data_IF_718511374494
#
_entry.id   IF_718511374494
#
_cell.length_a   1.000
_cell.length_b   1.000
_cell.length_c   1.000
_cell.angle_alpha   90.00
_cell.angle_beta   90.00
_cell.angle_gamma   90.00
#
_symmetry.space_group_name_H-M   'P 1'
#
loop_
_entity.id
_entity.type
_entity.pdbx_description
1 polymer ?
#
# COMPACT_ATOMS: atom_id res chain seq x y z
N UNK A 1 -32.37 15.16 -9.41
CA UNK A 1 -32.69 13.55 -9.54
C UNK A 1 -31.28 13.43 -9.28
N UNK A 2 -30.45 12.06 -8.81
CA UNK A 2 -29.59 12.37 -8.09
C UNK A 2 -28.67 11.52 -8.64
N UNK A 3 -27.16 12.23 -9.18
CA UNK A 3 -26.04 12.00 -9.20
C UNK A 3 -25.36 10.96 -8.16
N UNK A 4 -25.83 10.94 -7.24
CA UNK A 4 -25.01 9.60 -6.14
C UNK A 4 -25.63 8.14 -6.78
N UNK A 5 -27.08 8.76 -7.21
CA UNK A 5 -27.72 7.34 -6.95
C UNK A 5 -27.63 6.74 -8.65
N UNK A 6 -26.98 7.53 -9.36
CA UNK A 6 -26.31 6.97 -11.03
C UNK A 6 -24.76 6.44 -10.33
N UNK A 7 -23.84 7.55 -9.85
CA UNK A 7 -22.39 6.54 -9.37
C UNK A 7 -22.61 5.44 -8.52
N UNK A 8 -23.45 5.25 -7.78
CA UNK A 8 -24.00 3.71 -7.13
C UNK A 8 -24.63 2.60 -7.71
N UNK A 9 -25.51 3.26 -8.88
CA UNK A 9 -25.68 2.10 -9.78
C UNK A 9 -24.30 1.91 -10.98
N UNK A 10 -23.62 3.09 -11.17
CA UNK A 10 -22.39 2.44 -11.42
C UNK A 10 -21.61 1.67 -11.51
N UNK A 11 -21.01 1.62 -9.90
CA UNK A 11 -20.49 0.77 -8.91
C UNK A 11 -21.08 -0.57 -9.18
N UNK A 12 -22.39 -0.82 -8.87
CA UNK A 12 -23.02 -2.09 -8.78
C UNK A 12 -23.25 -2.94 -10.20
N UNK A 13 -23.57 -2.28 -11.38
CA UNK A 13 -23.03 -2.65 -12.84
C UNK A 13 -21.44 -3.18 -12.85
N UNK A 14 -20.19 -2.15 -12.55
CA UNK A 14 -19.07 -2.89 -12.62
C UNK A 14 -18.96 -4.16 -11.72
N UNK A 15 -19.89 -4.31 -10.79
CA UNK A 15 -19.61 -5.81 -9.57
C UNK A 15 -20.20 -6.47 -10.52
N UNK A 16 -21.35 -6.42 -11.11
CA UNK A 16 -22.33 -8.01 -11.43
C UNK A 16 -21.71 -8.14 -12.92
N UNK A 17 -20.97 -7.44 -13.49
CA UNK A 17 -20.45 -8.15 -15.07
C UNK A 17 -19.08 -9.10 -15.26
N UNK A 18 -18.67 -9.13 -13.85
CA UNK A 18 -17.88 -10.03 -14.07
C UNK A 18 -17.71 -11.36 -13.96
N UNK A 19 -18.65 -12.36 -14.15
CA UNK A 19 -18.45 -13.57 -14.42
C UNK A 19 -17.83 -14.64 -15.19
N UNK A 20 -17.74 -14.26 -16.61
CA UNK A 20 -16.62 -15.43 -17.22
C UNK A 20 -15.28 -15.44 -17.29
N UNK A 21 -14.44 -15.41 -16.50
CA UNK A 21 -13.14 -15.49 -16.77
C UNK A 21 -12.94 -16.46 -15.63
N UNK A 22 -13.37 -16.77 -14.64
CA UNK A 22 -12.89 -17.52 -13.46
C UNK A 22 -13.64 -19.49 -13.79
N UNK A 23 -14.55 -19.19 -14.80
CA UNK A 23 -15.59 -20.90 -14.77
C UNK A 23 -14.26 -21.95 -15.45
N UNK A 24 -13.44 -22.41 -14.30
CA UNK A 24 -13.17 -23.50 -14.21
C UNK A 24 -12.90 -24.55 -12.98
N UNK A 25 -13.50 -23.90 -11.91
CA UNK A 25 -13.51 -25.41 -10.76
C UNK A 25 -15.63 -25.07 -10.47
N UNK A 26 -15.93 -25.79 -9.91
CA UNK A 26 -17.31 -25.59 -9.34
C UNK A 26 -17.41 -25.58 -8.22
N UNK A 27 -17.85 -25.13 -7.72
CA UNK A 27 -18.87 -24.80 -6.17
C UNK A 27 -17.69 -23.38 -5.41
N UNK A 28 -18.39 -22.50 -5.13
CA UNK A 28 -18.74 -21.29 -4.61
C UNK A 28 -19.17 -20.40 -4.93
N UNK A 29 -20.23 -19.28 -5.04
CA UNK A 29 -20.88 -18.02 -5.16
C UNK A 29 -20.47 -17.34 -4.40
N UNK A 30 -18.88 -17.39 -3.31
CA UNK A 30 -18.91 -16.57 -1.98
C UNK A 30 -17.30 -16.27 -1.96
N UNK A 31 -16.53 -16.59 -3.29
CA UNK A 31 -15.53 -15.72 -3.10
C UNK A 31 -15.28 -14.67 -1.84
N UNK A 32 -14.66 -14.48 -1.01
CA UNK A 32 -15.08 -12.56 -0.36
C UNK A 32 -13.65 -12.61 -0.84
N UNK A 33 -14.11 -11.14 -1.15
CA UNK A 33 -13.11 -9.95 -1.97
C UNK A 33 -12.70 -9.06 -0.53
N UNK A 34 -11.51 -9.02 -0.83
CA UNK A 34 -10.31 -8.08 0.41
C UNK A 34 -9.76 -7.69 -0.73
N UNK A 35 -9.72 -6.43 -0.07
CA UNK A 35 -9.33 -5.26 -0.27
C UNK A 35 -7.75 -4.63 0.36
N UNK A 36 -6.49 -4.60 -0.23
CA UNK A 36 -5.00 -3.93 0.33
C UNK A 36 -4.81 -2.54 0.00
N UNK A 37 -4.78 -1.76 1.08
CA UNK A 37 -3.94 -0.76 0.37
C UNK A 37 -2.57 -0.72 1.08
N UNK A 38 -1.44 -0.82 -0.19
CA UNK A 38 -0.21 -0.57 0.18
C UNK A 38 0.28 1.02 0.78
N UNK A 39 1.08 0.93 1.57
CA UNK A 39 1.22 2.33 2.07
C UNK A 39 2.74 1.77 2.41
N UNK A 40 3.43 2.90 3.19
CA UNK A 40 5.15 2.77 3.05
C UNK A 40 5.43 3.38 4.67
N UNK A 41 6.39 3.19 5.27
CA UNK A 41 7.16 4.45 5.98
C UNK A 41 7.90 5.03 5.23
N UNK A 42 8.00 5.97 6.16
CA UNK A 42 8.45 7.53 5.55
C UNK A 42 9.17 8.43 6.66
N UNK A 43 10.30 8.93 6.13
CA UNK A 43 10.77 9.67 6.66
C UNK A 43 10.28 10.87 6.73
N UNK A 44 10.02 12.23 7.07
CA UNK A 44 9.50 13.64 7.26
C UNK A 44 10.49 14.39 7.68
N UNK A 45 11.09 15.23 6.75
CA UNK A 45 12.43 16.17 7.50
C UNK A 45 11.32 17.29 7.53
N UNK A 46 11.92 18.31 8.33
CA UNK A 46 11.28 19.69 8.95
C UNK A 46 11.46 20.08 10.13
N UNK A 47 11.20 21.65 10.19
CA UNK A 47 11.20 21.97 12.39
C UNK A 47 10.29 21.47 12.90
N UNK A 48 10.88 21.66 14.12
CA UNK A 48 9.90 20.97 15.13
C UNK A 48 8.39 21.11 15.50
N UNK A 49 7.95 22.62 14.91
CA UNK A 49 6.12 22.70 14.94
C UNK A 49 6.00 22.04 13.55
N UNK A 50 6.28 22.32 12.55
CA UNK A 50 5.90 21.09 11.67
C UNK A 50 5.30 19.99 11.63
N UNK A 51 6.75 19.77 12.10
CA UNK A 51 6.72 18.27 12.34
C UNK A 51 5.42 17.32 13.63
N UNK A 52 5.47 18.32 14.55
CA UNK A 52 4.46 18.26 15.52
C UNK A 52 3.51 18.17 14.88
N UNK A 53 2.91 18.29 13.91
CA UNK A 53 1.40 18.43 13.06
C UNK A 53 1.46 16.58 12.58
N UNK A 54 2.31 15.81 12.03
CA UNK A 54 2.42 14.64 11.56
C UNK A 54 1.44 13.20 12.49
N UNK A 55 0.78 13.04 11.85
CA UNK A 55 -0.03 11.62 13.20
C UNK A 55 1.01 11.28 13.84
N UNK A 56 0.65 11.31 15.13
CA UNK A 56 1.43 9.92 16.23
C UNK A 56 1.24 8.78 15.86
N UNK A 57 2.37 7.81 15.27
CA UNK A 57 2.13 6.49 15.00
C UNK A 57 1.93 5.74 16.43
N UNK A 58 1.23 4.92 16.74
CA UNK A 58 0.96 4.06 17.91
C UNK A 58 2.29 3.18 17.78
N UNK A 59 2.35 2.73 18.88
CA UNK A 59 3.27 1.82 19.30
C UNK A 59 3.89 0.73 17.93
N UNK A 60 2.62 -0.01 18.11
CA UNK A 60 2.39 -1.34 17.10
C UNK A 60 2.44 -1.30 15.40
N UNK A 61 3.12 0.49 14.84
CA UNK A 61 2.82 1.00 14.28
C UNK A 61 4.61 1.40 14.13
N UNK A 62 4.99 1.51 14.81
CA UNK A 62 6.68 1.94 15.04
C UNK A 62 7.40 0.92 14.70
N UNK A 63 7.93 0.40 13.29
CA UNK A 63 8.99 -0.21 13.20
C UNK A 63 10.23 -0.30 13.98
N UNK A 64 10.82 1.21 14.22
CA UNK A 64 12.08 1.80 14.22
C UNK A 64 12.00 1.79 15.95
N UNK A 65 11.43 1.23 16.58
CA UNK A 65 10.92 1.36 17.96
C UNK A 65 12.19 0.73 18.87
N UNK A 66 13.34 0.03 18.51
CA UNK A 66 14.72 -0.23 18.52
C UNK A 66 15.58 0.56 18.39
N UNK A 67 14.86 1.51 16.92
CA UNK A 67 16.30 2.40 16.50
C UNK A 67 16.24 3.95 16.80
N UNK A 68 15.84 4.05 18.10
CA UNK A 68 15.49 5.19 18.64
C UNK A 68 15.04 6.61 17.58
N UNK A 69 14.73 7.63 18.80
CA UNK A 69 14.07 8.96 18.11
C UNK A 69 14.33 9.62 17.41
N UNK A 70 13.99 9.63 16.13
CA UNK A 70 15.12 11.29 15.26
C UNK A 70 14.88 12.59 15.71
N UNK A 71 15.89 12.98 16.05
CA UNK A 71 15.89 14.24 16.87
C UNK A 71 15.82 15.25 15.66
N UNK A 72 16.06 15.13 14.45
CA UNK A 72 15.37 16.31 13.31
C UNK A 72 14.64 15.94 12.28
N UNK A 73 14.27 14.63 12.33
CA UNK A 73 13.08 13.98 10.67
C UNK A 73 11.99 13.35 11.97
N UNK A 74 11.24 12.56 11.37
CA UNK A 74 10.06 11.90 12.23
C UNK A 74 9.35 10.60 10.94
N UNK A 75 9.70 9.99 12.05
CA UNK A 75 8.67 8.88 10.82
C UNK A 75 7.07 9.14 10.80
N UNK A 76 6.62 8.35 9.79
CA UNK A 76 5.31 8.83 8.96
C UNK A 76 4.90 7.65 8.10
N UNK A 77 3.73 7.47 7.92
CA UNK A 77 2.96 6.51 7.14
C UNK A 77 2.66 7.23 5.75
N UNK A 78 3.05 7.17 4.42
CA UNK A 78 2.77 7.87 3.44
C UNK A 78 2.72 7.09 2.62
N UNK A 79 1.80 7.01 0.73
CA UNK A 79 1.32 6.13 0.19
C UNK A 79 2.85 5.52 -0.47
N UNK A 80 2.44 4.63 -1.14
CA UNK A 80 3.70 3.71 -1.66
C UNK A 80 4.36 4.45 -2.78
N UNK A 81 5.46 5.07 -2.59
CA UNK A 81 6.27 5.60 -4.01
C UNK A 81 6.49 4.90 -4.92
N UNK A 82 6.83 5.67 -6.61
CA UNK A 82 7.06 4.58 -7.64
C UNK A 82 7.94 3.69 -7.11
N UNK A 83 7.81 2.49 -7.77
CA UNK A 83 8.42 1.22 -8.23
C UNK A 83 7.38 -0.38 -8.39
N UNK A 84 7.90 -1.23 -7.53
CA UNK A 84 7.25 -2.42 -7.86
C UNK A 84 6.68 -2.72 -6.37
N UNK A 85 5.98 -3.59 -6.57
CA UNK A 85 5.27 -4.00 -5.30
C UNK A 85 4.82 -5.83 -5.53
N UNK A 86 5.66 -6.65 -5.23
CA UNK A 86 5.32 -7.89 -5.27
C UNK A 86 4.92 -8.79 -3.55
N UNK A 87 3.71 -9.65 -3.97
CA UNK A 87 2.90 -10.46 -3.11
C UNK A 87 3.38 -11.93 -2.90
N UNK A 88 3.85 -12.29 -1.70
CA UNK A 88 4.64 -13.78 -1.85
C UNK A 88 3.34 -14.15 -1.14
N UNK A 89 2.76 -15.23 -1.57
CA UNK A 89 1.39 -15.81 -0.96
C UNK A 89 1.48 -17.40 -0.02
N UNK A 90 1.54 -17.75 0.79
CA UNK A 90 1.32 -19.33 0.98
C UNK A 90 -0.22 -19.24 1.10
N UNK A 91 -0.59 -20.48 0.62
CA UNK A 91 -1.89 -21.19 0.42
C UNK A 91 -2.06 -22.35 1.67
N UNK A 92 -2.97 -23.12 1.73
CA UNK A 92 -3.61 -23.99 2.26
C UNK A 92 -3.48 -25.67 1.68
N UNK A 93 -4.18 -24.71 0.41
CA UNK A 93 -4.23 -26.06 -1.10
C UNK A 93 -2.65 -25.92 -1.81
N UNK A 94 -1.81 -25.02 -1.35
CA UNK A 94 -0.74 -25.08 -2.38
C UNK A 94 0.74 -25.86 -1.49
N UNK A 95 1.34 -26.47 -2.01
CA UNK A 95 2.59 -26.83 -1.13
C UNK A 95 3.91 -25.78 -1.06
N UNK A 96 3.55 -25.16 -2.19
CA UNK A 96 5.17 -24.00 -1.92
C UNK A 96 3.95 -22.82 -1.86
N UNK A 97 5.22 -21.91 -1.54
CA UNK A 97 5.12 -20.39 -2.18
C UNK A 97 4.82 -20.01 -3.23
N UNK A 98 4.12 -19.16 -3.63
CA UNK A 98 3.94 -18.51 -5.16
C UNK A 98 3.38 -17.01 -4.66
N UNK A 99 4.16 -16.40 -5.80
CA UNK A 99 3.80 -14.78 -6.24
C UNK A 99 2.38 -14.68 -6.56
N UNK A 100 1.95 -14.09 -5.71
CA UNK A 100 0.33 -14.05 -6.09
C UNK A 100 -0.02 -12.89 -7.53
N UNK A 101 0.86 -11.30 -7.78
CA UNK A 101 0.91 -10.90 -8.89
C UNK A 101 2.32 -10.17 -8.22
N UNK A 102 2.20 -9.39 -9.38
CA UNK A 102 3.23 -8.01 -9.84
C UNK A 102 2.69 -6.50 -10.13
N UNK A 103 2.98 -5.85 -9.04
CA UNK A 103 2.66 -4.10 -9.45
C UNK A 103 3.46 -3.90 -9.99
N UNK A 104 3.18 -2.87 -10.60
CA UNK A 104 4.11 -1.42 -10.98
C UNK A 104 3.12 -0.38 -10.19
N UNK A 105 3.98 0.26 -9.54
CA UNK A 105 3.42 1.58 -8.33
C UNK A 105 3.43 2.72 -9.18
N UNK A 106 2.70 3.23 -9.68
CA UNK A 106 2.76 4.82 -10.29
C UNK A 106 3.27 5.86 -9.17
N UNK A 107 3.97 7.25 -9.56
CA UNK A 107 4.66 7.97 -8.50
C UNK A 107 2.91 8.37 -7.29
N UNK A 108 1.84 8.56 -8.05
CA UNK A 108 0.33 8.88 -6.97
C UNK A 108 -0.08 8.05 -6.30
N UNK A 109 1.07 6.75 -6.10
CA UNK A 109 0.74 5.75 -5.71
C UNK A 109 -0.10 4.29 -6.23
N UNK A 110 -1.06 4.47 -7.33
CA UNK A 110 -2.14 3.82 -7.93
C UNK A 110 -1.05 2.71 -8.67
N UNK A 111 -2.09 1.47 -8.78
CA UNK A 111 -0.88 -0.02 -9.13
C UNK A 111 -1.34 -0.17 -10.20
N UNK A 112 -0.26 -0.66 -11.12
CA UNK A 112 -0.87 -1.18 -12.52
C UNK A 112 -0.59 -2.90 -12.59
N UNK A 113 -1.13 -3.40 -13.11
CA UNK A 113 -1.01 -5.08 -13.27
C UNK A 113 0.33 -5.17 -14.00
N UNK A 114 1.23 -6.02 -13.84
CA UNK A 114 2.87 -5.99 -14.87
C UNK A 114 2.79 -7.75 -15.11
N UNK A 115 3.35 -7.74 -16.24
CA UNK A 115 3.67 -9.28 -16.62
C UNK A 115 5.32 -9.50 -15.85
N UNK A 116 5.27 -10.81 -15.27
CA UNK A 116 6.56 -11.29 -14.55
C UNK A 116 7.59 -11.66 -15.08
N UNK A 117 7.35 -11.57 -16.93
CA UNK A 117 8.39 -11.79 -17.48
C UNK A 117 8.92 -10.78 -18.32
N UNK A 118 8.46 -9.74 -18.04
CA UNK A 118 8.43 -8.27 -18.52
C UNK A 118 8.30 -7.03 -18.21
N UNK A 119 8.74 -7.16 -16.01
CA UNK A 119 8.61 -5.87 -15.46
C UNK A 119 8.52 -4.77 -16.28
N UNK A 120 10.02 -4.78 -17.00
CA UNK A 120 10.17 -2.86 -17.91
C UNK A 120 9.26 -2.78 -18.77
N UNK A 121 8.88 -3.56 -19.38
CA UNK A 121 7.74 -2.57 -19.91
C UNK A 121 6.72 -2.24 -19.85
N UNK A 122 6.38 -0.81 -20.18
CA UNK A 122 5.44 -0.04 -19.90
C UNK A 122 4.18 -0.84 -20.50
N UNK A 123 2.59 -1.00 -19.03
CA UNK A 123 1.75 -1.53 -19.17
C UNK A 123 0.89 -0.82 -20.31
N UNK A 124 0.39 -1.75 -21.19
CA UNK A 124 -0.26 -2.34 -22.57
C UNK A 124 -1.38 -1.46 -22.03
N UNK A 125 -1.10 -0.23 -23.15
CA UNK A 125 -2.23 1.19 -23.43
C UNK A 125 -2.91 0.65 -23.73
N UNK A 126 -4.19 0.12 -22.79
CA UNK A 126 -5.63 0.01 -22.38
C UNK A 126 -6.73 0.27 -23.34
N UNK A 127 -7.04 0.23 -24.71
CA UNK A 127 -8.23 1.17 -25.29
C UNK A 127 -9.37 0.88 -24.78
N UNK A 128 -9.61 0.28 -23.65
CA UNK A 128 -11.15 -0.12 -22.70
C UNK A 128 -11.31 0.62 -21.78
N UNK A 129 -11.97 1.62 -21.29
CA UNK A 129 -12.85 2.04 -20.10
C UNK A 129 -12.48 0.91 -18.89
N UNK A 130 -12.79 -0.24 -19.28
CA UNK A 130 -12.87 -1.27 -17.96
C UNK A 130 -11.57 -1.70 -17.61
N UNK A 131 -10.42 -1.39 -18.37
CA UNK A 131 -8.96 -1.28 -18.16
C UNK A 131 -8.51 -0.67 -17.96
N UNK A 132 -8.93 0.44 -18.02
CA UNK A 132 -8.77 1.61 -18.09
C UNK A 132 -8.63 1.68 -16.39
N UNK A 133 -10.09 1.11 -15.68
CA UNK A 133 -10.42 1.34 -14.26
C UNK A 133 -9.49 0.44 -13.41
N UNK A 134 -9.48 -0.80 -13.83
CA UNK A 134 -8.73 -1.45 -13.35
C UNK A 134 -7.29 -0.88 -13.66
N UNK A 135 -6.28 -0.33 -14.44
CA UNK A 135 -5.77 -0.16 -14.22
C UNK A 135 -4.80 0.90 -13.94
N UNK A 136 -6.12 2.04 -12.93
CA UNK A 136 -5.97 3.25 -11.78
C UNK A 136 -6.57 2.64 -10.00
N UNK A 137 -6.18 1.23 -9.79
CA UNK A 137 -6.58 0.87 -8.92
C UNK A 137 -5.38 1.47 -7.92
N UNK A 138 -5.59 1.62 -6.40
CA UNK A 138 -5.05 1.82 -5.54
C UNK A 138 -5.06 0.93 -4.50
N UNK A 139 -5.37 -0.37 -4.68
CA UNK A 139 -5.77 -1.55 -3.78
C UNK A 139 -5.85 -2.53 -4.84
N UNK A 140 -5.05 -3.72 -3.65
CA UNK A 140 -5.17 -4.98 -4.49
C UNK A 140 -6.14 -6.13 -3.92
N UNK A 141 -6.80 -6.57 -4.71
CA UNK A 141 -7.71 -7.38 -4.82
C UNK A 141 -7.68 -9.22 -4.16
N UNK A 142 -7.35 -9.46 -2.96
CA UNK A 142 -6.89 -10.77 -2.61
C UNK A 142 -8.84 -11.89 -3.00
N UNK A 143 -8.86 -12.69 -3.17
CA UNK A 143 -9.23 -13.89 -3.22
C UNK A 143 -9.27 -14.96 -2.34
N UNK A 144 -10.12 -15.68 -1.34
CA UNK A 144 -10.29 -17.09 -1.40
C UNK A 144 -8.94 -16.42 0.37
N UNK A 145 -9.60 -16.07 0.99
CA UNK A 145 -8.86 -15.70 2.24
C UNK A 145 -8.34 -16.53 3.08
N UNK A 146 -9.75 -17.50 3.30
CA UNK A 146 -9.72 -18.63 3.97
C UNK A 146 -8.56 -19.97 4.10
N UNK A 147 -8.06 -20.12 2.66
CA UNK A 147 -6.92 -20.53 2.15
C UNK A 147 -5.41 -19.80 2.21
N UNK A 148 -5.56 -18.57 1.92
CA UNK A 148 -4.42 -18.31 2.56
C UNK A 148 -3.51 -18.20 3.85
N UNK A 149 -2.61 -18.96 3.94
CA UNK A 149 -1.83 -19.09 4.75
C UNK A 149 -0.91 -18.18 5.68
N UNK A 150 -0.34 -17.71 4.71
CA UNK A 150 0.78 -16.03 4.70
C UNK A 150 0.37 -15.24 3.76
N UNK A 151 0.94 -14.02 3.99
CA UNK A 151 1.29 -13.08 2.75
C UNK A 151 2.26 -12.18 3.40
N UNK A 152 3.44 -12.07 2.69
CA UNK A 152 4.63 -11.16 2.70
C UNK A 152 4.79 -10.43 1.54
N UNK A 153 4.25 -9.42 1.95
CA UNK A 153 4.78 -8.02 0.82
C UNK A 153 6.36 -7.69 0.56
N UNK A 154 6.53 -7.26 -0.72
CA UNK A 154 8.10 -7.05 -0.94
C UNK A 154 8.27 -5.60 -2.18
N UNK A 155 8.70 -4.48 -1.83
CA UNK A 155 8.55 -3.39 -2.23
C UNK A 155 10.22 -3.57 -2.73
N UNK A 156 10.13 -2.90 -4.08
CA UNK A 156 11.53 -2.32 -4.59
C UNK A 156 11.47 -1.41 -5.44
N UNK A 157 12.58 -0.07 -5.53
CA UNK A 157 12.26 0.65 -6.47
C UNK A 157 12.67 0.38 -7.87
N UNK A 158 13.31 -0.92 -8.07
CA UNK A 158 13.20 -1.51 -9.86
C UNK A 158 12.52 -3.07 -9.51
N UNK A 159 12.97 -3.58 -11.23
CA UNK A 159 12.10 -4.55 -11.39
C UNK A 159 13.08 -5.54 -10.65
N UNK A 160 12.70 -6.76 -9.57
CA UNK A 160 13.85 -7.76 -9.36
C UNK A 160 14.14 -8.59 -10.79
N UNK A 161 14.84 -9.26 -10.53
CA UNK A 161 15.27 -10.60 -11.22
C UNK A 161 14.42 -11.78 -11.17
N UNK A 162 14.13 -12.67 -11.78
CA UNK A 162 13.39 -13.94 -11.94
C UNK A 162 14.35 -14.20 -10.69
N UNK A 163 15.65 -15.19 -10.32
CA UNK A 163 16.65 -15.79 -9.66
C UNK A 163 16.42 -15.19 -8.01
N UNK A 164 16.18 -13.61 -8.11
CA UNK A 164 15.93 -12.82 -6.59
C UNK A 164 14.28 -13.43 -5.93
N UNK A 165 13.19 -13.31 -7.14
CA UNK A 165 12.49 -13.75 -6.56
C UNK A 165 12.17 -15.14 -6.32
N UNK A 166 12.87 -16.23 -7.07
CA UNK A 166 13.10 -17.43 -6.49
C UNK A 166 13.73 -17.56 -5.26
N UNK A 167 14.67 -16.77 -4.60
CA UNK A 167 15.88 -16.54 -3.76
C UNK A 167 14.74 -16.57 -2.87
N UNK A 168 13.62 -15.18 -2.44
CA UNK A 168 12.53 -15.08 -1.55
C UNK A 168 11.46 -16.31 -1.51
N UNK A 169 11.58 -17.09 -2.27
CA UNK A 169 10.18 -18.13 -2.47
C UNK A 169 10.92 -19.44 -1.78
N UNK A 170 12.16 -19.52 -2.07
CA UNK A 170 13.38 -20.84 -1.67
C UNK A 170 13.95 -20.71 -0.41
N UNK A 171 14.66 -19.64 -0.04
CA UNK A 171 15.37 -19.77 0.70
C UNK A 171 14.80 -18.64 1.60
N UNK A 172 14.34 -19.66 3.09
CA UNK A 172 13.28 -19.12 4.06
C UNK A 172 14.61 -18.62 4.66
N UNK A 173 15.39 -18.57 5.70
CA UNK A 173 16.33 -18.16 6.50
C UNK A 173 17.14 -16.47 6.38
N UNK A 174 17.48 -16.63 5.05
CA UNK A 174 18.21 -15.60 4.52
C UNK A 174 17.07 -14.71 3.73
N UNK A 175 15.92 -14.83 3.11
CA UNK A 175 15.30 -14.15 2.29
C UNK A 175 13.85 -13.88 2.47
N UNK A 176 13.42 -15.12 2.66
CA UNK A 176 11.63 -14.99 3.05
C UNK A 176 11.58 -14.29 4.05
N UNK A 177 12.03 -14.86 5.75
CA UNK A 177 11.56 -14.59 6.84
C UNK A 177 12.26 -12.95 7.08
N UNK A 178 13.13 -12.46 6.35
CA UNK A 178 13.50 -11.05 6.39
C UNK A 178 12.19 -10.17 6.36
N UNK A 179 11.29 -10.82 4.82
CA UNK A 179 10.07 -9.81 4.56
C UNK A 179 8.96 -9.79 6.16
N UNK A 180 8.31 -8.95 6.14
CA UNK A 180 7.19 -8.69 7.25
C UNK A 180 6.13 -9.95 7.19
N UNK A 181 5.63 -10.99 7.68
CA UNK A 181 4.40 -11.70 7.64
C UNK A 181 3.54 -11.21 7.92
N UNK A 182 2.05 -10.79 7.06
CA UNK A 182 0.82 -10.34 7.34
C UNK A 182 0.01 -11.60 7.63
N UNK A 183 -0.88 -11.51 8.70
CA UNK A 183 -1.81 -12.73 9.05
C UNK A 183 -3.20 -12.08 9.06
N UNK A 184 -3.66 -12.85 7.62
CA UNK A 184 -4.64 -12.11 7.16
C UNK A 184 -6.13 -12.82 7.58
N UNK A 185 -5.99 -13.91 8.53
CA UNK A 185 -6.68 -14.73 9.27
C UNK A 185 -7.07 -14.16 10.39
N UNK A 186 -6.24 -13.02 10.65
CA UNK A 186 -7.13 -12.15 11.73
C UNK A 186 -7.90 -11.02 11.03
N UNK A 187 -7.73 -11.24 9.55
CA UNK A 187 -8.84 -9.82 9.17
C UNK A 187 -10.11 -10.46 9.02
N UNK A 188 -10.23 -11.81 8.60
CA UNK A 188 -11.79 -12.28 8.75
C UNK A 188 -12.54 -12.72 10.01
N UNK A 189 -11.69 -12.43 10.82
CA UNK A 189 -12.45 -12.48 12.18
C UNK A 189 -13.22 -11.37 12.85
N UNK A 190 -14.09 -10.99 13.39
CA UNK A 190 -14.47 -9.73 14.49
C UNK A 190 -13.50 -9.05 14.52
N UNK A 191 -13.93 -7.84 14.43
CA UNK A 191 -13.51 -6.48 14.54
C UNK A 191 -12.55 -6.26 16.22
N UNK A 192 -12.69 -6.73 16.93
CA UNK A 192 -12.01 -7.26 18.27
C UNK A 192 -10.73 -7.42 18.33
N UNK A 193 -9.95 -7.95 17.22
CA UNK A 193 -8.60 -8.32 16.95
C UNK A 193 -7.64 -7.59 17.43
N UNK A 194 -6.59 -7.78 18.12
CA UNK A 194 -6.00 -6.84 18.50
C UNK A 194 -5.19 -6.29 17.49
N UNK A 195 -4.37 -4.82 17.45
CA UNK A 195 -3.76 -4.09 16.63
C UNK A 195 -2.07 -4.95 16.36
N UNK A 196 -2.27 -5.10 14.95
CA UNK A 196 -1.15 -6.26 14.29
C UNK A 196 -0.47 -4.86 13.58
N UNK A 197 1.31 -5.31 13.88
CA UNK A 197 2.44 -4.77 13.42
C UNK A 197 1.82 -4.38 12.07
N UNK A 198 2.58 -3.18 11.25
CA UNK A 198 2.40 -2.89 10.05
C UNK A 198 1.36 -2.72 9.24
N UNK A 199 -0.35 -2.42 9.75
CA UNK A 199 -1.48 -2.96 9.55
C UNK A 199 -2.56 -1.76 9.79
N UNK A 200 -3.48 -1.46 9.15
CA UNK A 200 -4.02 -0.43 9.60
C UNK A 200 -5.75 -0.63 8.89
N UNK A 201 -6.38 -0.75 9.97
CA UNK A 201 -7.82 -0.56 9.64
C UNK A 201 -8.35 0.94 8.74
N UNK A 202 -9.57 0.86 8.07
CA UNK A 202 -10.53 1.47 7.61
C UNK A 202 -10.76 2.78 8.12
N UNK A 203 -10.81 2.55 9.53
CA UNK A 203 -11.11 3.85 10.18
C UNK A 203 -9.60 4.56 10.58
N UNK A 204 -8.89 3.84 10.49
CA UNK A 204 -7.48 4.13 10.86
C UNK A 204 -6.32 4.93 10.02
N UNK A 205 -7.06 5.53 8.39
CA UNK A 205 -6.24 5.54 7.42
C UNK A 205 -5.82 6.94 7.91
N UNK A 206 -6.32 8.39 8.93
CA UNK A 206 -5.89 9.43 9.47
C UNK A 206 -4.42 9.33 10.04
N UNK A 207 -4.05 8.43 10.17
CA UNK A 207 -2.48 7.78 10.49
C UNK A 207 -1.57 8.00 9.32
N UNK A 208 -2.43 7.78 8.14
CA UNK A 208 -1.37 8.64 6.89
C UNK A 208 -1.22 10.09 6.68
N UNK A 209 -0.29 10.33 6.63
CA UNK A 209 0.50 11.65 6.59
C UNK A 209 -0.55 12.47 5.69
N UNK A 210 -0.38 11.79 4.34
CA UNK A 210 -0.85 12.45 3.09
C UNK A 210 -2.77 12.60 3.18
N UNK A 211 -3.26 11.67 4.03
CA UNK A 211 -4.48 12.01 4.25
C UNK A 211 -5.15 12.90 4.82
N UNK A 212 -4.17 13.02 6.41
CA UNK A 212 -4.66 13.97 7.03
C UNK A 212 -4.29 15.46 6.43
N UNK A 213 -3.44 15.70 5.38
CA UNK A 213 -3.13 16.65 5.12
C UNK A 213 -4.30 17.42 4.31
N UNK A 214 -5.06 16.59 3.47
CA UNK A 214 -6.38 16.78 2.98
C UNK A 214 -7.21 18.08 3.74
N UNK A 215 -6.94 17.97 5.41
CA UNK A 215 -7.28 18.37 6.23
C UNK A 215 -6.73 19.61 7.02
N UNK A 216 -5.13 19.60 7.03
CA UNK A 216 -4.70 20.64 7.29
C UNK A 216 -3.36 21.18 6.20
N UNK A 217 -3.79 22.57 5.66
CA UNK A 217 -2.90 23.12 5.31
C UNK A 217 -1.35 23.16 5.12
N UNK A 218 -1.09 23.25 6.53
CA UNK A 218 0.35 23.46 7.05
C UNK A 218 1.26 22.12 6.36
N UNK A 219 0.36 21.16 7.16
CA UNK A 219 0.92 20.19 7.22
C UNK A 219 0.97 19.79 5.17
N UNK A 220 0.34 19.72 4.35
CA UNK A 220 0.01 19.81 3.14
C UNK A 220 1.32 20.19 2.58
N UNK A 221 1.53 21.51 2.94
CA UNK A 221 2.79 22.41 2.42
C UNK A 221 4.19 21.81 2.99
N UNK A 222 4.31 20.99 4.28
CA UNK A 222 5.64 20.31 4.99
C UNK A 222 5.61 18.94 3.45
N UNK A 223 4.86 18.45 3.59
CA UNK A 223 4.94 17.36 2.85
C UNK A 223 5.40 17.33 0.91
N UNK A 224 4.77 18.73 0.92
CA UNK A 224 5.35 18.87 -0.49
C UNK A 224 6.27 19.70 -1.11
N UNK A 225 7.10 19.63 0.15
CA UNK A 225 8.88 19.85 0.56
C UNK A 225 9.60 18.48 0.32
N UNK A 226 8.65 17.30 0.58
CA UNK A 226 9.63 16.25 1.17
C UNK A 226 10.01 15.24 -0.76
N UNK A 227 10.97 14.67 -0.45
CA UNK A 227 10.72 13.72 -1.63
C UNK A 227 9.60 12.85 -1.80
N UNK A 228 9.89 12.25 -3.04
CA UNK A 228 8.34 11.66 -3.57
C UNK A 228 7.11 11.79 -3.23
N UNK A 229 7.18 13.47 -3.40
CA UNK A 229 5.61 14.01 -2.95
C UNK A 229 4.72 13.45 -4.57
N UNK A 230 3.70 13.35 -4.51
CA UNK A 230 3.17 13.68 -5.87
C UNK A 230 1.33 14.71 -5.48
N UNK A 231 0.93 15.37 -6.80
CA UNK A 231 0.10 15.97 -6.22
C UNK A 231 -1.44 15.43 -6.53
N UNK A 232 -1.53 14.30 -6.90
CA UNK A 232 -2.50 13.40 -7.05
C UNK A 232 -2.74 12.30 -6.51
N UNK A 233 -2.11 12.44 -4.97
CA UNK A 233 -2.61 11.49 -3.92
C UNK A 233 -3.90 10.61 -4.35
N UNK A 234 -3.65 9.47 -3.80
CA UNK A 234 -5.11 8.54 -4.01
C UNK A 234 -6.13 9.10 -2.84
N UNK A 235 -6.83 9.06 -3.24
CA UNK A 235 -8.02 9.69 -2.59
C UNK A 235 -8.35 8.86 -1.32
N UNK A 236 -8.27 9.98 -0.26
CA UNK A 236 -8.73 9.55 1.46
C UNK A 236 -9.82 8.26 1.36
N UNK A 237 -11.03 9.14 0.74
CA UNK A 237 -12.23 8.83 0.89
C UNK A 237 -12.68 7.87 0.02
N UNK A 238 -12.09 7.67 -0.93
CA UNK A 238 -12.02 6.46 -1.88
C UNK A 238 -11.33 4.79 -1.19
N UNK A 239 -10.52 5.29 -0.52
CA UNK A 239 -9.48 4.44 0.06
C UNK A 239 -10.25 3.79 1.56
N UNK A 240 -11.23 4.40 2.07
CA UNK A 240 -12.10 4.62 3.50
C UNK A 240 -12.74 3.38 3.02
N UNK A 241 -13.52 3.95 1.97
CA UNK A 241 -14.77 3.18 1.03
C UNK A 241 -14.23 1.96 0.70
N UNK A 242 -13.08 1.90 0.11
CA UNK A 242 -12.96 0.00 -0.69
C UNK A 242 -12.42 -0.40 1.02
N UNK A 243 -12.18 -0.22 1.70
CA UNK A 243 -11.47 -1.03 2.74
C UNK A 243 -12.80 -1.14 3.94
N UNK A 244 -14.04 -0.36 3.97
CA UNK A 244 -15.13 -0.32 5.32
C UNK A 244 -15.68 -1.44 4.82
N UNK A 245 -16.55 -2.07 5.79
CA UNK A 245 -17.68 -3.11 5.45
C UNK A 245 -18.26 -2.81 4.97
N UNK A 246 -19.09 -3.15 4.27
CA UNK A 246 -20.48 -3.17 3.34
C UNK A 246 -21.79 -2.37 4.70
N UNK A 247 -22.26 -1.44 3.53
CA UNK A 247 -23.51 -1.26 4.32
C UNK A 247 -24.35 -2.21 5.70
N UNK A 248 -24.45 -2.76 6.28
CA UNK A 248 -25.27 -3.91 7.24
C UNK A 248 -24.13 -4.93 7.74
N UNK A 249 -23.06 -4.78 7.65
CA UNK A 249 -22.34 -5.66 7.42
C UNK A 249 -20.75 -5.16 9.12
N UNK A 250 -20.43 -5.90 9.74
CA UNK A 250 -19.38 -5.57 10.84
C UNK A 250 -17.95 -5.45 10.03
N UNK A 251 -18.01 -6.85 9.24
CA UNK A 251 -16.64 -7.55 8.93
C UNK A 251 -16.09 -6.36 7.99
N UNK A 252 -14.75 -5.71 8.38
CA UNK A 252 -13.79 -5.06 7.23
C UNK A 252 -13.76 -5.98 5.67
N UNK A 253 -13.81 -5.09 4.59
CA UNK A 253 -13.33 -5.45 3.15
C UNK A 253 -11.96 -5.44 2.91
N UNK A 254 -11.28 -5.09 3.75
CA UNK A 254 -9.77 -4.76 3.32
C UNK A 254 -8.87 -4.11 4.70
N UNK A 255 -7.88 -4.12 4.71
CA UNK A 255 -6.74 -3.69 5.21
C UNK A 255 -5.92 -2.70 4.59
N UNK A 256 -4.80 -1.60 5.19
CA UNK A 256 -3.99 -1.03 4.80
C UNK A 256 -2.59 -1.79 5.26
N UNK A 257 -2.03 -2.22 4.26
CA UNK A 257 -0.49 -2.44 5.07
C UNK A 257 0.87 -1.66 4.36
N UNK A 258 1.49 -0.91 5.55
CA UNK A 258 2.47 -0.65 5.66
C UNK A 258 4.44 -0.95 5.52
N UNK A 259 4.49 -1.03 3.66
CA UNK A 259 5.52 -1.55 3.87
C UNK A 259 7.18 -0.88 4.29
N UNK A 260 7.65 -1.66 4.68
CA UNK A 260 9.19 -1.07 5.11
C UNK A 260 9.79 -0.94 3.64
N UNK A 261 10.30 0.23 3.61
CA UNK A 261 10.58 0.92 2.48
C UNK A 261 12.31 1.54 2.69
N UNK A 262 13.25 0.74 3.19
CA UNK A 262 14.52 1.19 3.83
C UNK A 262 15.09 2.13 3.19
N UNK A 263 15.29 1.79 1.79
CA UNK A 263 16.16 2.34 0.74
C UNK A 263 15.27 4.15 0.55
N UNK A 264 14.07 4.06 0.80
CA UNK A 264 13.16 5.23 0.65
C UNK A 264 13.25 6.15 1.80
N UNK A 265 13.32 5.72 2.91
CA UNK A 265 13.87 6.75 4.02
C UNK A 265 14.88 6.95 3.71
N UNK A 266 16.18 6.16 3.72
CA UNK A 266 17.48 6.57 3.75
C UNK A 266 17.56 7.25 2.50
N UNK A 267 16.87 7.44 1.46
CA UNK A 267 16.55 8.64 0.15
C UNK A 267 16.24 9.69 0.86
N UNK A 268 14.91 9.67 1.64
CA UNK A 268 14.42 10.86 1.94
C UNK A 268 15.44 11.41 3.38
N UNK A 269 15.62 11.09 4.22
CA UNK A 269 16.90 11.74 5.13
C UNK A 269 18.22 12.20 4.64
N UNK A 270 18.62 11.67 3.31
CA UNK A 270 20.16 12.03 2.54
C UNK A 270 18.83 13.37 2.11
N UNK A 271 18.13 13.76 1.46
CA UNK A 271 17.89 14.51 0.82
C UNK A 271 17.25 15.76 1.49
N UNK A 272 16.87 15.41 2.99
CA UNK A 272 16.83 16.62 3.78
C UNK A 272 17.88 16.93 4.48
N UNK A 273 18.48 16.37 5.20
CA UNK A 273 19.99 16.84 4.97
C UNK A 273 21.19 17.86 3.54
N UNK A 274 20.71 17.31 2.68
CA UNK A 274 21.52 18.16 1.51
C UNK A 274 21.03 18.90 1.23
N UNK A 275 19.25 19.01 1.05
CA UNK A 275 18.66 20.11 1.15
C UNK A 275 18.92 21.28 2.02
N UNK A 276 19.38 21.50 3.54
CA UNK A 276 19.74 22.14 4.88
C UNK A 276 21.59 22.26 3.76
N UNK A 277 22.50 21.72 3.21
CA UNK A 277 23.37 22.50 2.40
C UNK A 277 23.83 22.91 1.43
N UNK A 278 22.50 23.04 0.80
CA UNK A 278 22.15 23.87 -0.43
C UNK A 278 22.10 24.86 -0.19
N UNK A 279 20.91 25.57 0.80
CA UNK A 279 20.64 26.92 1.16
C UNK A 279 21.82 27.41 1.81
N UNK A 280 23.39 27.01 2.38
CA UNK A 280 24.28 27.60 2.69
C UNK A 280 24.97 28.27 1.64
N UNK A 281 25.24 26.49 0.53
CA UNK A 281 26.14 26.96 -0.96
C UNK A 281 25.46 28.50 -1.63
N UNK A 282 24.21 28.29 -1.57
CA UNK A 282 23.78 29.33 -2.29
C UNK A 282 23.95 30.86 -1.96
N UNK A 283 24.49 31.29 -0.49
CA UNK A 283 24.82 32.38 0.31
C UNK A 283 26.29 32.64 0.50
N UNK A 284 27.61 31.53 -0.21
CA UNK A 284 28.78 31.65 -0.44
C UNK A 284 29.05 31.87 -1.71
N UNK A 285 28.11 31.59 -2.61
CA UNK A 285 28.53 32.00 -4.30
C UNK A 285 27.86 32.88 -5.04
#
# INVERSE_FOLDING_TARGET
>A
MDSLNEALELCRRITTGYRPALRNSPVADCTRRFELLPLRYAAVGGNPAQRARLPKLPGYLSPFQDVGEMTHSSYAIRPLREGFLYLLIKRHSADAYEWHSQYRVAPNGSLQYISADAPWEPAPLTGNLDDIIRSFGWTITLYDLDDIQELRPLFSPSPLTPRLLDNYRLLEDEYRNSLPAIDIARFIQPSEAPPQPHVLKHDQLNWVADFKARDDADLQALLDLQPFNNDQIVSPHASRQALAPPVNQTKPRGAAIVIEDAIGITQELNAWRNAAVDDVKTKWL
#
